data_IF_448678702370
#
_entry.id   IF_448678702370
#
_cell.length_a   1.000
_cell.length_b   1.000
_cell.length_c   1.000
_cell.angle_alpha   90.00
_cell.angle_beta   90.00
_cell.angle_gamma   90.00
#
_symmetry.space_group_name_H-M   'P 1'
#
loop_
_entity.id
_entity.type
_entity.pdbx_description
1 polymer ?
#
# COMPACT_ATOMS: atom_id res chain seq x y z
N UNK A 1 74.42 -10.10 6.69
CA UNK A 1 73.36 -10.36 6.85
C UNK A 1 72.49 -9.11 7.35
N UNK A 2 71.83 -8.52 6.27
CA UNK A 2 71.34 -7.17 6.98
C UNK A 2 69.82 -7.55 7.42
N UNK A 3 69.82 -7.42 8.75
CA UNK A 3 68.39 -7.53 9.71
C UNK A 3 67.64 -6.29 9.38
N UNK A 4 68.08 -4.95 8.78
CA UNK A 4 67.24 -4.19 7.92
C UNK A 4 66.10 -4.91 7.43
N UNK A 5 66.66 -5.25 5.76
CA UNK A 5 66.00 -5.43 5.03
C UNK A 5 64.72 -6.62 5.11
N UNK A 6 65.18 -7.65 6.69
CA UNK A 6 64.22 -8.54 7.20
C UNK A 6 62.76 -8.01 7.64
N UNK A 7 63.32 -7.08 8.81
CA UNK A 7 62.67 -5.74 9.16
C UNK A 7 61.37 -5.33 8.01
N UNK A 8 61.87 -4.47 7.16
CA UNK A 8 61.22 -3.58 6.02
C UNK A 8 60.25 -4.96 5.72
N UNK A 9 60.37 -5.55 4.66
CA UNK A 9 59.95 -7.33 4.02
C UNK A 9 58.83 -7.20 5.44
N UNK A 10 59.11 -7.87 6.74
CA UNK A 10 58.20 -8.04 7.53
C UNK A 10 57.16 -6.83 7.75
N UNK A 11 57.19 -5.72 7.95
CA UNK A 11 56.41 -4.18 8.11
C UNK A 11 55.68 -4.32 6.80
N UNK A 12 56.10 -4.54 5.31
CA UNK A 12 55.10 -4.83 4.40
C UNK A 12 54.52 -5.17 3.82
N UNK A 13 54.45 -6.71 4.75
CA UNK A 13 53.85 -8.15 4.53
C UNK A 13 52.74 -7.47 6.03
N UNK A 14 52.80 -7.01 6.83
CA UNK A 14 51.78 -6.53 7.85
C UNK A 14 50.83 -5.31 7.71
N UNK A 15 51.24 -4.71 6.95
CA UNK A 15 50.54 -3.11 6.21
C UNK A 15 49.40 -3.64 5.13
N UNK A 16 50.38 -4.73 4.23
CA UNK A 16 49.19 -5.42 3.13
C UNK A 16 48.23 -6.03 3.27
N UNK A 17 48.59 -6.89 4.49
CA UNK A 17 47.55 -7.49 5.52
C UNK A 17 46.82 -6.66 5.85
N UNK A 18 46.73 -5.77 6.70
CA UNK A 18 45.80 -4.76 7.93
C UNK A 18 45.20 -3.81 6.58
N UNK A 19 45.76 -3.19 5.19
CA UNK A 19 44.81 -2.61 3.85
C UNK A 19 43.72 -3.47 3.57
N UNK A 20 44.53 -4.54 3.65
CA UNK A 20 43.56 -5.63 2.84
C UNK A 20 42.24 -6.08 3.84
N UNK A 21 42.68 -6.18 4.99
CA UNK A 21 41.63 -6.04 6.29
C UNK A 21 40.51 -5.40 6.33
N UNK A 22 41.03 -4.07 6.28
CA UNK A 22 40.28 -2.62 6.60
C UNK A 22 39.44 -3.01 5.93
N UNK A 23 40.17 -2.82 4.35
CA UNK A 23 39.15 -2.52 2.67
C UNK A 23 38.36 -3.47 2.51
N UNK A 24 38.53 -5.17 2.63
CA UNK A 24 37.75 -6.27 2.90
C UNK A 24 36.34 -5.57 3.96
N UNK A 25 36.63 -5.65 4.94
CA UNK A 25 35.99 -5.54 6.22
C UNK A 25 35.05 -4.36 5.64
N UNK A 26 35.30 -3.42 5.19
CA UNK A 26 34.55 -1.86 4.78
C UNK A 26 33.56 -2.48 3.58
N UNK A 27 34.16 -2.86 2.97
CA UNK A 27 33.35 -3.05 1.62
C UNK A 27 32.60 -4.97 2.01
N UNK A 28 32.84 -5.50 2.59
CA UNK A 28 31.73 -6.76 3.34
C UNK A 28 30.61 -5.57 3.90
N UNK A 29 30.71 -4.64 4.90
CA UNK A 29 29.55 -3.89 5.92
C UNK A 29 28.67 -2.99 4.89
N UNK A 30 29.40 -2.79 3.48
CA UNK A 30 29.00 -2.05 2.58
C UNK A 30 27.81 -2.65 1.51
N UNK A 31 28.39 -3.98 1.64
CA UNK A 31 27.89 -5.07 0.50
C UNK A 31 26.51 -5.59 1.52
N UNK A 32 26.52 -5.47 2.60
CA UNK A 32 25.52 -6.32 3.49
C UNK A 32 24.40 -5.18 3.96
N UNK A 33 24.78 -4.22 4.40
CA UNK A 33 23.72 -2.60 3.90
C UNK A 33 22.80 -2.89 2.27
N UNK A 34 23.91 -2.53 1.56
CA UNK A 34 23.06 -2.74 0.24
C UNK A 34 22.21 -3.72 -0.17
N UNK A 35 22.66 -5.23 0.14
CA UNK A 35 21.61 -6.14 0.52
C UNK A 35 20.56 -5.96 0.95
N UNK A 36 20.72 -5.52 2.48
CA UNK A 36 19.32 -5.17 3.26
C UNK A 36 18.68 -4.01 2.81
N UNK A 37 18.84 -3.06 2.18
CA UNK A 37 18.17 -1.88 1.29
C UNK A 37 17.15 -2.49 0.41
N UNK A 38 18.37 -3.26 -0.68
CA UNK A 38 17.46 -3.81 -1.53
C UNK A 38 16.55 -4.96 -1.08
N UNK A 39 16.76 -5.72 0.00
CA UNK A 39 15.13 -6.30 0.54
C UNK A 39 14.20 -5.65 1.03
N UNK A 40 14.77 -4.51 1.66
CA UNK A 40 13.14 -3.65 1.81
C UNK A 40 12.59 -3.09 0.82
N UNK A 41 13.21 -2.75 -0.56
CA UNK A 41 12.65 -2.12 -1.52
C UNK A 41 12.01 -3.79 -1.89
N UNK A 42 12.44 -4.79 -2.34
CA UNK A 42 11.99 -6.01 -3.17
C UNK A 42 10.95 -6.47 -1.93
N UNK A 43 10.89 -6.84 -0.88
CA UNK A 43 10.18 -7.57 0.00
C UNK A 43 9.31 -7.24 0.89
N UNK A 44 8.85 -5.79 0.77
CA UNK A 44 8.10 -4.85 1.78
C UNK A 44 7.74 -3.86 1.17
N UNK A 45 8.60 -2.38 1.21
CA UNK A 45 8.28 -1.30 0.25
C UNK A 45 7.68 -1.54 -1.50
N UNK A 46 8.00 -2.31 -2.40
CA UNK A 46 7.60 -2.65 -3.41
C UNK A 46 6.09 -3.30 -3.68
N UNK A 47 6.13 -4.42 -3.02
CA UNK A 47 4.66 -4.85 -3.18
C UNK A 47 3.50 -4.66 -2.48
N UNK A 48 3.93 -3.86 -1.06
CA UNK A 48 3.11 -2.76 -0.45
C UNK A 48 2.90 -1.65 -1.20
N UNK A 49 3.66 -0.64 -1.92
CA UNK A 49 2.98 -0.08 -2.79
C UNK A 49 2.55 -0.11 -3.67
N UNK A 50 2.72 -1.35 -4.48
CA UNK A 50 2.10 -2.25 -5.58
C UNK A 50 0.64 -2.22 -5.61
N UNK A 51 0.11 -2.78 -4.27
CA UNK A 51 -1.11 -3.36 -3.89
C UNK A 51 -1.73 -2.18 -3.49
N UNK A 52 -1.12 -1.19 -2.86
CA UNK A 52 -1.88 0.32 -2.41
C UNK A 52 -2.06 1.21 -4.12
N UNK A 53 -1.47 0.95 -5.02
CA UNK A 53 -1.60 1.45 -6.15
C UNK A 53 -3.04 1.10 -6.88
N UNK A 54 -2.51 -0.63 -7.18
CA UNK A 54 -3.96 -1.25 -7.58
C UNK A 54 -5.15 -0.62 -6.89
N UNK A 55 -5.54 -0.51 -5.17
CA UNK A 55 -6.81 -0.28 -4.34
C UNK A 55 -7.19 1.53 -5.01
N UNK A 56 -5.81 2.34 -4.85
CA UNK A 56 -6.26 3.36 -5.58
C UNK A 56 -6.90 3.35 -6.77
N UNK A 57 -5.99 2.95 -8.05
CA UNK A 57 -6.76 3.11 -9.30
C UNK A 57 -8.03 2.36 -9.32
N UNK A 58 -8.26 1.49 -8.71
CA UNK A 58 -9.85 0.74 -9.04
C UNK A 58 -10.65 1.81 -7.67
N UNK A 59 -10.16 2.48 -6.54
CA UNK A 59 -11.11 3.44 -6.28
C UNK A 59 -11.15 4.84 -7.50
N UNK A 60 -10.16 4.98 -7.87
CA UNK A 60 -10.42 6.28 -8.73
C UNK A 60 -11.67 5.74 -9.94
N UNK A 61 -11.42 4.20 -10.39
CA UNK A 61 -12.68 4.61 -11.37
C UNK A 61 -13.77 4.40 -10.91
N UNK A 62 -13.92 3.58 -9.52
CA UNK A 62 -14.98 3.47 -8.98
C UNK A 62 -15.82 4.81 -8.98
N UNK A 63 -14.80 5.90 -8.12
CA UNK A 63 -15.63 7.20 -8.09
C UNK A 63 -16.29 7.51 -9.07
N UNK A 64 -15.40 7.78 -10.37
CA UNK A 64 -15.50 8.41 -11.68
C UNK A 64 -17.05 7.83 -11.79
N UNK A 65 -17.05 6.32 -12.09
CA UNK A 65 -18.26 5.59 -12.18
C UNK A 65 -19.47 6.12 -11.23
N UNK A 66 -19.35 5.89 -10.36
CA UNK A 66 -20.24 6.44 -9.25
C UNK A 66 -20.67 7.81 -9.92
N UNK A 67 -19.66 8.54 -9.88
CA UNK A 67 -20.37 10.12 -10.56
C UNK A 67 -21.13 10.49 -11.21
N UNK A 68 -20.35 9.62 -12.40
CA UNK A 68 -21.39 9.55 -13.75
C UNK A 68 -22.74 9.28 -13.76
N UNK A 69 -22.88 7.82 -12.93
CA UNK A 69 -23.92 7.23 -12.49
C UNK A 69 -24.88 8.20 -11.95
N UNK A 70 -24.62 8.78 -10.76
CA UNK A 70 -25.30 9.64 -9.69
C UNK A 70 -25.76 10.70 -11.00
N UNK A 71 -25.33 11.80 -11.73
CA UNK A 71 -25.41 12.75 -12.54
C UNK A 71 -26.32 12.51 -13.39
N UNK A 72 -26.60 11.17 -14.33
CA UNK A 72 -26.73 10.58 -15.23
C UNK A 72 -28.19 10.07 -14.44
N UNK A 73 -28.39 9.38 -13.17
CA UNK A 73 -29.55 9.18 -12.43
C UNK A 73 -31.03 10.42 -12.50
N UNK A 74 -29.53 11.59 -11.40
CA UNK A 74 -30.34 12.80 -11.02
C UNK A 74 -30.85 13.26 -12.90
N UNK A 75 -30.48 13.28 -13.66
CA UNK A 75 -30.55 13.88 -15.23
C UNK A 75 -32.16 13.24 -15.68
N UNK A 76 -31.84 12.05 -15.53
CA UNK A 76 -33.53 11.25 -15.46
C UNK A 76 -34.39 11.48 -14.73
N UNK A 77 -34.17 11.52 -13.53
CA UNK A 77 -35.20 12.26 -12.73
C UNK A 77 -35.74 13.46 -12.70
N UNK A 78 -34.64 14.53 -13.14
CA UNK A 78 -35.20 15.90 -13.62
C UNK A 78 -35.77 16.34 -14.72
N UNK A 79 -35.99 15.00 -15.88
CA UNK A 79 -36.62 15.35 -16.99
C UNK A 79 -37.80 14.54 -16.26
N UNK A 80 -38.11 13.37 -15.63
CA UNK A 80 -39.18 12.60 -15.35
C UNK A 80 -40.04 13.37 -14.51
N UNK A 81 -39.45 14.79 -13.81
CA UNK A 81 -40.31 15.39 -12.44
C UNK A 81 -41.03 16.23 -13.67
N UNK A 82 -40.80 16.40 -15.17
CA UNK A 82 -41.34 17.49 -16.02
C UNK A 82 -42.54 17.18 -16.43
N UNK A 83 -43.25 15.91 -16.88
CA UNK A 83 -43.85 15.19 -17.64
C UNK A 83 -44.85 15.20 -17.20
N UNK A 84 -46.01 15.28 -17.69
CA UNK A 84 -47.45 15.62 -17.52
C UNK A 84 -47.78 14.55 -16.06
N UNK A 85 -47.87 13.36 -16.23
CA UNK A 85 -47.92 11.95 -14.97
C UNK A 85 -46.56 11.58 -14.68
N UNK A 86 -45.82 12.38 -14.08
CA UNK A 86 -44.59 12.37 -12.65
C UNK A 86 -44.75 11.01 -12.20
N UNK A 87 -45.75 10.52 -11.48
CA UNK A 87 -45.44 9.28 -10.82
C UNK A 87 -45.47 8.36 -11.88
N UNK A 88 -46.43 7.86 -12.98
CA UNK A 88 -45.85 6.61 -13.92
C UNK A 88 -44.76 6.64 -14.84
N UNK A 89 -44.24 8.02 -14.64
CA UNK A 89 -43.37 7.98 -15.50
C UNK A 89 -42.04 7.77 -14.69
N UNK A 90 -42.12 8.09 -13.68
CA UNK A 90 -41.14 7.41 -12.57
C UNK A 90 -40.94 6.07 -12.06
N UNK A 91 -42.08 4.94 -12.10
CA UNK A 91 -42.19 3.56 -12.30
C UNK A 91 -41.69 3.58 -13.42
N UNK A 92 -42.21 3.73 -14.89
CA UNK A 92 -41.37 3.35 -15.86
C UNK A 92 -39.90 3.45 -15.57
N UNK A 93 -39.22 4.46 -15.46
CA UNK A 93 -38.05 4.89 -15.50
C UNK A 93 -37.16 4.48 -14.06
N UNK A 94 -38.23 3.53 -13.22
CA UNK A 94 -37.33 2.74 -12.36
C UNK A 94 -36.88 1.06 -12.79
N UNK A 95 -38.53 0.78 -13.73
CA UNK A 95 -38.68 -0.51 -13.87
C UNK A 95 -37.69 -0.81 -15.22
N UNK A 96 -37.39 -0.13 -16.21
CA UNK A 96 -36.55 0.70 -16.87
C UNK A 96 -35.01 0.51 -17.01
N UNK A 97 -34.54 1.35 -15.98
CA UNK A 97 -33.32 2.13 -15.84
C UNK A 97 -32.31 1.45 -14.52
N UNK A 98 -33.60 1.34 -13.53
CA UNK A 98 -33.07 1.01 -12.06
C UNK A 98 -32.74 -0.95 -11.95
N UNK A 99 -32.45 -1.63 -12.71
CA UNK A 99 -31.85 -2.72 -12.76
C UNK A 99 -30.26 -2.24 -13.40
N UNK A 100 -30.57 -1.45 -13.85
CA UNK A 100 -28.81 -0.84 -14.55
C UNK A 100 -27.72 -0.21 -13.62
N UNK A 101 -28.74 0.46 -12.86
CA UNK A 101 -27.91 1.61 -12.27
C UNK A 101 -27.64 0.46 -10.53
N UNK A 102 -28.45 -0.47 -10.09
CA UNK A 102 -28.35 -1.62 -9.26
C UNK A 102 -26.93 -2.26 -9.56
N UNK A 103 -27.44 -2.79 -10.99
CA UNK A 103 -25.94 -3.76 -11.47
C UNK A 103 -24.81 -2.97 -10.99
N UNK A 104 -24.13 -1.40 -11.22
CA UNK A 104 -23.55 -0.92 -11.06
C UNK A 104 -22.97 -1.09 -9.68
N UNK A 105 -24.36 -0.63 -8.48
CA UNK A 105 -23.36 -0.89 -7.73
C UNK A 105 -23.59 -1.98 -6.60
N UNK A 106 -24.00 -2.96 -7.60
CA UNK A 106 -23.52 -4.92 -6.83
C UNK A 106 -21.77 -5.08 -7.81
N UNK A 107 -21.91 -4.69 -8.80
CA UNK A 107 -20.73 -4.81 -9.13
C UNK A 107 -19.59 -4.11 -8.21
N UNK A 108 -19.70 -2.85 -8.13
CA UNK A 108 -18.74 -1.98 -6.67
C UNK A 108 -18.64 -2.75 -5.47
N UNK A 109 -19.58 -3.76 -4.66
CA UNK A 109 -19.88 -4.21 -4.09
C UNK A 109 -18.96 -5.43 -3.98
N UNK A 110 -19.16 -6.11 -5.11
CA UNK A 110 -18.67 -7.52 -5.21
C UNK A 110 -17.05 -7.55 -5.66
N UNK A 111 -16.56 -6.09 -6.10
CA UNK A 111 -15.32 -5.95 -6.38
C UNK A 111 -14.42 -5.04 -5.21
N UNK A 112 -15.41 -4.45 -4.24
CA UNK A 112 -14.92 -4.40 -2.98
C UNK A 112 -14.35 -5.26 -2.26
N UNK A 113 -15.60 -6.67 -1.76
CA UNK A 113 -14.95 -7.85 -1.44
C UNK A 113 -14.47 -8.63 -2.05
N UNK A 114 -14.07 -9.12 -3.03
CA UNK A 114 -13.48 -9.97 -3.42
C UNK A 114 -12.16 -9.38 -4.01
N UNK A 115 -11.17 -8.16 -4.12
CA UNK A 115 -10.74 -7.73 -4.63
C UNK A 115 -9.59 -6.87 -3.63
N UNK A 116 -10.39 -5.64 -3.43
CA UNK A 116 -9.95 -4.36 -2.61
C UNK A 116 -9.51 -5.05 -1.15
N UNK A 117 -10.66 -6.07 -0.33
CA UNK A 117 -10.61 -6.11 0.97
C UNK A 117 -8.91 -7.30 0.97
N UNK A 118 -8.98 -8.06 0.09
CA UNK A 118 -8.34 -8.96 0.01
C UNK A 118 -6.88 -8.29 -0.25
N UNK A 119 -6.51 -7.27 -1.11
CA UNK A 119 -5.27 -7.01 -1.11
C UNK A 119 -4.87 -5.99 0.02
N UNK A 120 -5.55 -5.31 0.79
CA UNK A 120 -6.20 -5.02 2.17
C UNK A 120 -4.87 -6.10 3.33
N UNK A 121 -5.88 -7.24 3.35
CA UNK A 121 -5.74 -8.28 4.10
C UNK A 121 -3.74 -8.65 3.68
N UNK A 122 -3.78 -8.46 1.93
CA UNK A 122 -2.29 -9.00 1.61
C UNK A 122 -1.70 -8.61 2.25
N UNK A 123 -1.87 -6.88 2.16
CA UNK A 123 -0.62 -5.91 2.70
C UNK A 123 -0.43 -6.11 4.29
N UNK A 124 -1.04 -6.48 5.07
CA UNK A 124 -1.21 -6.56 6.74
C UNK A 124 -0.05 -7.52 6.93
N UNK A 125 -0.40 -9.21 5.42
CA UNK A 125 0.51 -10.40 5.94
C UNK A 125 1.65 -9.98 5.37
N UNK A 126 1.80 -9.28 4.61
CA UNK A 126 3.44 -8.53 4.11
C UNK A 126 4.41 -7.68 5.03
N UNK A 127 2.83 -6.90 5.84
CA UNK A 127 3.73 -6.12 6.78
C UNK A 127 4.18 -7.10 7.55
N UNK A 128 3.24 -7.74 8.19
CA UNK A 128 3.41 -8.59 9.70
C UNK A 128 4.80 -9.90 9.44
N UNK A 129 4.85 -10.26 7.87
CA UNK A 129 5.69 -11.14 7.73
C UNK A 129 7.40 -10.77 7.84
N UNK A 130 7.02 -9.61 7.01
CA UNK A 130 8.32 -8.76 6.88
C UNK A 130 8.43 -7.90 7.79
N UNK A 131 8.20 -7.58 8.86
CA UNK A 131 7.97 -6.57 9.91
C UNK A 131 9.43 -6.03 10.23
N UNK A 132 11.05 -7.22 10.43
CA UNK A 132 12.26 -7.23 10.64
C UNK A 132 12.80 -6.43 9.14
N UNK A 133 12.01 -6.30 8.37
CA UNK A 133 12.71 -5.15 7.27
C UNK A 133 12.23 -3.84 7.26
N UNK A 134 11.19 -3.57 8.56
CA UNK A 134 10.75 -2.44 8.51
C UNK A 134 11.73 -1.60 9.70
N UNK A 135 11.69 -0.18 8.73
CA UNK A 135 12.38 0.71 9.79
C UNK A 135 10.91 1.34 11.21
N UNK A 136 11.77 1.39 12.28
CA UNK A 136 10.81 1.84 13.41
C UNK A 136 9.66 2.77 13.22
N UNK A 137 10.28 4.07 12.16
CA UNK A 137 8.96 4.82 11.71
C UNK A 137 8.15 4.17 10.71
N UNK A 138 8.29 3.20 9.92
CA UNK A 138 7.02 2.28 9.46
C UNK A 138 6.54 1.67 10.05
N UNK A 139 6.92 0.64 11.58
CA UNK A 139 6.00 -0.24 12.10
C UNK A 139 4.76 0.33 13.18
N UNK A 140 5.09 1.64 13.42
CA UNK A 140 4.23 2.40 13.97
C UNK A 140 2.62 2.64 13.31
N UNK A 141 2.25 2.36 12.09
CA UNK A 141 1.69 2.65 11.12
C UNK A 141 0.72 0.68 11.02
N UNK A 142 1.42 -0.45 11.67
CA UNK A 142 0.82 -1.51 11.57
C UNK A 142 -0.50 -1.71 12.75
N UNK A 143 -0.36 -0.94 13.79
CA UNK A 143 -2.23 -0.98 14.40
C UNK A 143 -2.91 -0.19 13.62
N UNK A 144 -3.02 0.63 12.80
CA UNK A 144 -4.10 1.49 11.74
C UNK A 144 -4.24 0.46 10.77
N UNK A 145 -3.52 -0.56 10.33
CA UNK A 145 -3.94 -0.82 9.25
C UNK A 145 -4.50 -2.22 9.58
N UNK A 146 -3.98 -2.69 11.10
CA UNK A 146 -4.43 -4.01 11.91
C UNK A 146 -5.91 -3.53 11.97
N UNK A 147 -6.77 -2.42 12.64
CA UNK A 147 -7.69 -2.44 12.91
C UNK A 147 -8.60 -2.16 11.52
N UNK A 148 -8.07 -1.11 11.06
CA UNK A 148 -9.08 -1.04 9.52
C UNK A 148 -9.40 -2.49 8.50
N UNK A 149 -8.42 -3.45 9.12
CA UNK A 149 -8.75 -5.01 8.14
C UNK A 149 -9.73 -5.69 9.45
N UNK A 150 -9.44 -5.83 10.39
CA UNK A 150 -10.42 -6.30 11.16
C UNK A 150 -11.68 -5.71 11.42
N UNK A 151 -11.64 -4.83 11.01
CA UNK A 151 -13.06 -4.32 11.25
C UNK A 151 -13.57 -4.27 9.79
N UNK A 152 -13.52 -4.09 9.23
CA UNK A 152 -14.24 -4.83 7.67
C UNK A 152 -14.15 -6.06 7.52
N UNK A 153 -13.75 -7.24 8.44
CA UNK A 153 -13.81 -8.65 8.49
C UNK A 153 -14.94 -8.86 9.33
N UNK A 154 -14.74 -8.43 10.61
CA UNK A 154 -16.07 -8.12 11.37
C UNK A 154 -17.57 -7.74 10.62
N UNK A 155 -17.49 -6.65 10.17
CA UNK A 155 -18.69 -6.18 9.49
C UNK A 155 -19.15 -7.17 8.10
N UNK A 156 -18.39 -7.66 7.45
CA UNK A 156 -18.76 -8.68 6.56
C UNK A 156 -18.92 -9.85 7.22
N UNK A 157 -18.69 -9.98 8.18
CA UNK A 157 -19.21 -11.37 9.30
C UNK A 157 -20.16 -11.15 9.80
N UNK A 158 -21.18 -9.90 9.61
CA UNK A 158 -22.16 -9.61 10.50
C UNK A 158 -21.92 -9.58 12.36
N UNK A 159 -20.81 -9.82 12.11
CA UNK A 159 -20.07 -9.77 13.92
C UNK A 159 -20.48 -8.28 14.46
N UNK A 160 -20.26 -7.10 14.25
CA UNK A 160 -20.89 -5.80 14.51
C UNK A 160 -22.00 -5.04 13.98
N UNK A 161 -22.82 -4.45 14.61
CA UNK A 161 -23.46 -3.55 14.26
C UNK A 161 -22.88 -2.28 13.20
N UNK A 162 -23.75 -1.66 12.89
CA UNK A 162 -23.42 -0.49 11.64
C UNK A 162 -23.08 0.64 12.49
N UNK A 163 -24.02 0.77 13.99
CA UNK A 163 -23.59 1.80 14.59
C UNK A 163 -22.57 1.48 15.43
N UNK A 164 -22.40 0.15 15.53
CA UNK A 164 -20.55 0.38 16.19
C UNK A 164 -19.68 0.82 15.57
N UNK A 165 -19.51 0.95 13.75
CA UNK A 165 -18.81 0.99 12.99
C UNK A 165 -18.29 2.29 12.90
N UNK A 166 -19.96 2.50 12.80
CA UNK A 166 -19.87 4.02 12.76
C UNK A 166 -19.51 5.01 13.99
N UNK A 167 -19.52 4.61 14.91
CA UNK A 167 -18.99 4.84 15.94
C UNK A 167 -17.45 5.04 16.45
N UNK A 168 -16.92 3.63 16.15
CA UNK A 168 -15.83 3.70 15.88
C UNK A 168 -14.82 4.58 14.95
N UNK A 169 -15.69 5.37 13.90
CA UNK A 169 -14.89 6.00 12.84
C UNK A 169 -14.20 5.33 11.97
N UNK A 170 -14.72 4.27 11.36
CA UNK A 170 -14.02 3.11 10.51
C UNK A 170 -13.96 4.45 9.09
N UNK A 171 -12.40 4.31 9.29
CA UNK A 171 -12.38 5.40 7.42
C UNK A 171 -10.83 4.92 7.14
N UNK A 172 -10.80 4.79 6.18
CA UNK A 172 -9.51 4.39 4.83
C UNK A 172 -8.37 5.61 5.03
N UNK A 173 -9.04 6.93 5.81
CA UNK A 173 -8.44 8.65 5.90
C UNK A 173 -7.36 8.41 7.19
N UNK A 174 -7.74 7.13 7.97
CA UNK A 174 -6.38 6.90 9.09
C UNK A 174 -5.27 6.09 8.35
N UNK A 175 -5.36 5.59 7.10
CA UNK A 175 -4.23 4.99 6.71
C UNK A 175 -3.37 6.19 5.61
N UNK A 176 -4.07 6.99 5.32
CA UNK A 176 -3.68 8.48 4.47
C UNK A 176 -2.02 8.61 4.75
N UNK A 177 -1.97 8.83 5.98
CA UNK A 177 0.60 9.07 6.52
C UNK A 177 0.80 7.90 6.27
N UNK A 178 0.23 6.66 6.44
CA UNK A 178 0.96 5.30 5.97
C UNK A 178 0.83 5.10 4.52
N UNK A 179 0.12 5.59 3.47
CA UNK A 179 0.36 5.11 2.19
C UNK A 179 1.69 6.25 1.85
N UNK A 180 1.25 7.93 2.24
CA UNK A 180 2.03 9.10 1.99
C UNK A 180 3.70 8.45 2.87
N UNK A 181 3.83 7.95 3.48
CA UNK A 181 5.12 7.13 4.03
C UNK A 181 5.85 6.00 3.14
N UNK A 182 4.57 4.89 2.78
CA UNK A 182 5.48 4.18 2.18
C UNK A 182 5.84 4.50 0.01
N UNK A 183 4.96 5.50 -0.17
CA UNK A 183 5.67 6.03 -1.18
C UNK A 183 7.15 7.13 -0.81
N UNK A 184 7.23 7.98 0.01
CA UNK A 184 8.75 8.63 0.80
C UNK A 184 9.38 7.33 0.72
N UNK A 185 9.21 6.39 1.32
CA UNK A 185 10.55 5.80 1.44
C UNK A 185 10.80 5.04 0.76
N UNK A 186 9.75 4.26 -0.41
CA UNK A 186 10.41 3.48 -1.26
C UNK A 186 11.10 4.53 -2.53
N UNK A 187 10.84 5.85 -2.46
CA UNK A 187 11.91 6.36 -3.38
C UNK A 187 13.31 7.11 -2.41
N UNK A 188 13.06 7.41 -1.18
CA UNK A 188 14.49 7.21 -0.65
C UNK A 188 15.00 6.15 -0.53
N UNK A 189 14.84 4.91 -1.01
CA UNK A 189 15.75 3.29 -0.80
C UNK A 189 16.05 3.24 -2.24
N UNK A 190 15.06 3.57 -3.15
CA UNK A 190 15.25 3.72 -4.56
C UNK A 190 16.64 4.17 -4.61
N UNK A 191 16.97 5.63 -4.31
CA UNK A 191 18.01 6.27 -4.65
C UNK A 191 19.11 6.06 -3.83
N UNK A 192 18.85 5.45 -2.67
CA UNK A 192 20.35 4.82 -2.18
C UNK A 192 20.77 3.77 -3.17
N UNK A 193 19.53 2.62 -3.33
CA UNK A 193 20.48 1.38 -4.06
C UNK A 193 20.73 2.20 -5.57
N UNK A 194 20.24 3.39 -6.60
CA UNK A 194 20.58 3.66 -7.98
C UNK A 194 21.62 4.38 -7.51
N UNK A 195 22.15 4.92 -6.54
CA UNK A 195 23.25 6.38 -6.40
C UNK A 195 24.50 5.28 -6.06
N UNK A 196 24.53 4.04 -5.53
CA UNK A 196 25.77 4.01 -4.71
C UNK A 196 25.88 4.42 -3.49
N UNK A 197 24.91 5.05 -3.09
CA UNK A 197 25.18 5.43 -1.76
C UNK A 197 24.87 5.36 -0.37
N UNK A 198 25.55 4.57 0.33
CA UNK A 198 24.69 3.50 1.12
C UNK A 198 25.62 3.74 2.37
#
# INVERSE_FOLDING_TARGET
MNWLSLSIQATLVLLTGYVTFWFTRRHYRYQQRHSFVERQLEELYSPLLALWNEIKRKRDIRSRVSTANDEEWRRLCDQTSKMHDPIEAFYRLEKKHGPVFQASIDYDNEQLKSTILPSYRQMLSIFQEKLWLAEPDTTQYLPALTEFVDLWDRWLAESIPAAVVKNLGHSEKQLHAFYEHLERKYEELRTIVAGGKV
#
